data_IF_358167679222
#
_entry.id   IF_358167679222
#
_cell.length_a   1.000
_cell.length_b   1.000
_cell.length_c   1.000
_cell.angle_alpha   90.00
_cell.angle_beta   90.00
_cell.angle_gamma   90.00
#
_symmetry.space_group_name_H-M   'P 1'
#
loop_
_entity.id
_entity.type
_entity.pdbx_description
1 polymer ?
#
# COMPACT_ATOMS: atom_id res chain seq x y z
N UNK A 1 29.33 9.71 -23.06
CA UNK A 1 27.90 9.60 -22.57
C UNK A 1 27.32 8.15 -22.07
N UNK A 2 28.26 6.84 -22.66
CA UNK A 2 28.08 5.54 -22.14
C UNK A 2 28.87 5.73 -20.98
N UNK A 3 30.11 5.81 -20.41
CA UNK A 3 30.99 5.45 -19.19
C UNK A 3 30.39 6.48 -18.19
N UNK A 4 29.73 7.71 -18.36
CA UNK A 4 29.05 8.60 -17.22
C UNK A 4 27.80 7.94 -16.68
N UNK A 5 26.95 6.99 -17.85
CA UNK A 5 26.10 6.38 -17.23
C UNK A 5 25.88 5.07 -16.68
N UNK A 6 27.19 4.59 -17.10
CA UNK A 6 27.91 3.07 -16.13
C UNK A 6 28.39 3.66 -14.76
N UNK A 7 28.98 4.58 -14.65
CA UNK A 7 30.01 5.33 -13.35
C UNK A 7 28.37 5.73 -12.33
N UNK A 8 27.43 6.27 -13.24
CA UNK A 8 26.47 6.88 -12.20
C UNK A 8 25.46 5.94 -11.39
N UNK A 9 25.21 4.56 -12.84
CA UNK A 9 25.02 3.45 -12.06
C UNK A 9 25.83 2.58 -10.93
N UNK A 10 26.95 1.98 -11.38
CA UNK A 10 27.64 1.97 -10.48
C UNK A 10 28.29 2.54 -8.72
N UNK A 11 27.73 4.09 -8.90
CA UNK A 11 27.74 4.31 -7.96
C UNK A 11 26.33 4.84 -7.21
N UNK A 12 25.00 4.90 -7.87
CA UNK A 12 24.02 4.14 -6.87
C UNK A 12 23.93 3.01 -6.49
N UNK A 13 24.28 2.08 -7.42
CA UNK A 13 24.46 0.16 -6.82
C UNK A 13 25.71 0.45 -5.82
N UNK A 14 26.28 1.37 -5.92
CA UNK A 14 27.83 0.54 -4.58
C UNK A 14 26.86 1.86 -3.08
N UNK A 15 26.24 2.94 -3.46
CA UNK A 15 26.12 3.68 -2.30
C UNK A 15 24.41 3.62 -1.94
N UNK A 16 23.50 2.69 -2.73
CA UNK A 16 22.70 1.96 -1.84
C UNK A 16 23.06 0.68 -0.63
N UNK A 17 23.55 1.63 0.30
CA UNK A 17 23.60 0.72 1.36
C UNK A 17 22.37 -0.51 1.68
N UNK A 18 22.69 -1.41 0.87
CA UNK A 18 21.16 -2.56 0.72
C UNK A 18 21.10 -3.22 2.19
N UNK A 19 21.60 -2.65 3.29
CA UNK A 19 20.88 -3.14 4.38
C UNK A 19 19.55 -2.08 4.85
N UNK A 20 19.52 -1.13 4.32
CA UNK A 20 18.76 0.03 4.01
C UNK A 20 17.39 -0.37 3.55
N UNK A 21 17.64 -0.46 2.58
CA UNK A 21 16.64 -0.79 1.49
C UNK A 21 15.39 -1.78 1.70
N UNK A 22 15.68 -2.53 3.14
CA UNK A 22 14.44 -3.59 3.09
C UNK A 22 13.69 -2.46 4.09
N UNK A 23 14.21 -1.72 4.62
CA UNK A 23 13.76 -1.08 5.82
C UNK A 23 12.82 0.25 5.28
N UNK A 24 13.15 0.92 3.94
CA UNK A 24 12.42 1.90 2.94
C UNK A 24 11.17 1.23 2.75
N UNK A 25 11.46 -0.39 2.45
CA UNK A 25 9.95 -0.82 2.06
C UNK A 25 8.94 -1.28 2.99
N UNK A 26 9.85 -1.61 3.74
CA UNK A 26 8.54 -2.15 5.34
C UNK A 26 7.75 -0.01 5.56
N UNK A 27 9.11 0.95 6.04
CA UNK A 27 8.65 2.01 6.23
C UNK A 27 7.13 2.66 4.76
N UNK A 28 7.79 2.44 3.82
CA UNK A 28 6.75 3.01 2.48
C UNK A 28 5.63 2.33 2.41
N UNK A 29 5.05 0.87 3.00
CA UNK A 29 4.47 -0.50 3.39
C UNK A 29 3.46 0.22 4.34
N UNK A 30 4.02 0.41 5.32
CA UNK A 30 3.52 0.62 6.77
C UNK A 30 2.55 2.16 6.75
N UNK A 31 3.38 2.79 6.22
CA UNK A 31 2.64 4.32 5.64
C UNK A 31 1.34 3.99 4.76
N UNK A 32 1.34 3.78 3.58
CA UNK A 32 0.40 3.46 2.53
C UNK A 32 -0.88 2.53 3.55
N UNK A 33 -0.73 1.34 3.87
CA UNK A 33 -1.62 0.60 4.70
C UNK A 33 -2.02 1.13 6.03
N UNK A 34 -1.64 2.49 6.26
CA UNK A 34 -2.33 3.62 7.48
C UNK A 34 -2.82 4.25 6.91
N UNK A 35 -2.56 5.36 6.66
CA UNK A 35 -3.10 6.77 6.29
C UNK A 35 -2.76 7.18 5.10
N UNK A 36 -1.37 7.63 4.41
CA UNK A 36 -0.73 7.86 3.04
C UNK A 36 -0.52 7.53 1.98
N UNK A 37 -1.38 7.55 0.83
CA UNK A 37 -0.79 6.59 -0.28
C UNK A 37 0.19 7.03 -0.98
N UNK A 38 1.04 5.81 -1.12
CA UNK A 38 2.65 5.60 -1.19
C UNK A 38 2.62 4.90 -2.37
N UNK A 39 3.46 4.98 -3.48
CA UNK A 39 3.49 3.82 -4.51
C UNK A 39 4.35 2.73 -4.54
N UNK A 40 3.88 1.97 -2.94
CA UNK A 40 4.55 0.79 -2.55
C UNK A 40 5.18 -0.39 -3.60
N UNK A 41 4.22 -0.40 -4.40
CA UNK A 41 4.16 -1.47 -5.45
C UNK A 41 5.04 -1.23 -6.52
N UNK A 42 5.23 0.39 -7.15
CA UNK A 42 6.54 0.93 -7.59
C UNK A 42 7.80 1.10 -7.47
N UNK A 43 8.01 1.06 -5.88
CA UNK A 43 8.96 0.92 -5.37
C UNK A 43 9.50 -0.38 -4.95
N UNK A 44 8.69 -1.25 -4.60
CA UNK A 44 9.25 -3.01 -4.82
C UNK A 44 9.83 -3.33 -6.11
N UNK A 45 9.09 -3.15 -6.70
CA UNK A 45 9.28 -3.20 -8.40
C UNK A 45 10.72 -2.90 -8.82
N UNK A 46 10.94 -1.46 -8.45
CA UNK A 46 12.43 -0.79 -8.75
C UNK A 46 13.13 -1.32 -8.16
N UNK A 47 13.25 -2.35 -6.70
CA UNK A 47 14.21 -2.56 -5.91
C UNK A 47 14.45 -4.27 -6.17
N UNK A 48 13.02 -5.18 -6.71
CA UNK A 48 13.79 -6.83 -7.29
C UNK A 48 14.05 -5.82 -8.57
N UNK A 49 14.09 -5.31 -9.49
CA UNK A 49 15.13 -4.51 -10.83
C UNK A 49 16.29 -4.64 -10.32
N UNK A 50 16.65 -4.06 -9.79
CA UNK A 50 18.02 -3.69 -9.30
C UNK A 50 18.88 -4.66 -8.16
N UNK A 51 18.52 -5.82 -8.23
CA UNK A 51 18.91 -6.45 -6.88
C UNK A 51 17.46 -8.53 -6.91
N UNK A 52 17.49 -8.60 -7.79
CA UNK A 52 16.56 -9.89 -7.57
C UNK A 52 16.96 -11.20 -6.93
N UNK A 53 18.21 -11.40 -6.36
CA UNK A 53 18.67 -12.10 -5.61
C UNK A 53 18.33 -12.10 -4.39
N UNK A 54 17.80 -10.85 -3.92
CA UNK A 54 17.34 -10.48 -2.59
C UNK A 54 15.32 -10.45 -2.87
N UNK A 55 14.90 -10.78 -3.82
CA UNK A 55 13.48 -11.14 -3.88
C UNK A 55 12.19 -11.02 -2.50
N UNK A 56 12.83 -12.66 -1.92
CA UNK A 56 12.07 -12.78 -0.79
C UNK A 56 12.28 -11.40 0.34
N UNK A 57 13.69 -11.57 0.62
CA UNK A 57 13.40 -10.44 1.43
C UNK A 57 12.98 -8.99 1.68
N UNK A 58 12.85 -8.32 0.54
CA UNK A 58 11.82 -7.47 -0.01
C UNK A 58 10.58 -7.88 0.01
N UNK A 59 9.69 -8.56 -0.29
CA UNK A 59 8.46 -9.51 -0.04
C UNK A 59 8.54 -9.74 0.94
N UNK A 60 9.16 -10.07 2.51
CA UNK A 60 8.70 -10.49 3.58
C UNK A 60 9.11 -8.68 4.05
N UNK A 61 9.51 -7.92 3.81
CA UNK A 61 9.97 -6.97 4.50
C UNK A 61 8.40 -6.01 4.37
N UNK A 62 8.04 -5.67 3.15
CA UNK A 62 7.25 -5.27 2.72
C UNK A 62 5.11 -5.54 3.39
N UNK A 63 5.52 -6.95 3.45
CA UNK A 63 4.22 -7.45 3.66
C UNK A 63 4.48 -7.13 5.35
N UNK A 64 5.64 -7.39 6.11
CA UNK A 64 5.28 -7.07 7.42
C UNK A 64 5.78 -5.59 7.45
N UNK A 65 5.71 -4.54 6.85
CA UNK A 65 5.19 -3.23 6.95
C UNK A 65 3.74 -2.98 6.22
N UNK A 66 3.31 -3.55 5.36
CA UNK A 66 1.73 -3.58 5.26
C UNK A 66 0.94 -4.20 6.30
N UNK A 67 1.16 -5.20 6.82
CA UNK A 67 0.51 -5.88 7.87
C UNK A 67 0.55 -5.09 9.24
N UNK A 68 1.61 -4.39 9.29
CA UNK A 68 1.55 -3.28 10.63
C UNK A 68 1.01 -1.83 10.46
N UNK A 69 1.30 -1.85 9.36
CA UNK A 69 0.25 -0.23 9.23
C UNK A 69 -1.46 -0.60 9.26
N UNK A 70 -1.74 -1.51 8.34
CA UNK A 70 -2.72 -2.07 8.07
C UNK A 70 -3.27 -2.42 9.85
N UNK A 71 -2.93 -2.71 10.65
CA UNK A 71 -3.38 -3.03 11.74
C UNK A 71 -3.99 -1.60 12.15
N UNK A 72 -2.48 -0.65 12.28
CA UNK A 72 -2.38 0.85 12.58
C UNK A 72 -3.61 1.44 12.03
N UNK A 73 -3.75 1.23 10.97
CA UNK A 73 -5.24 1.24 10.15
C UNK A 73 -6.42 0.81 10.87
N UNK A 74 -6.37 0.04 10.66
CA UNK A 74 -7.60 -0.87 11.58
C UNK A 74 -8.16 -0.32 12.95
N UNK A 75 -7.19 -0.25 13.82
CA UNK A 75 -7.05 0.22 14.98
C UNK A 75 -7.73 1.75 15.16
N UNK A 76 -7.21 2.85 14.15
CA UNK A 76 -7.84 4.00 14.06
C UNK A 76 -9.24 3.97 13.28
N UNK A 77 -9.42 3.47 12.16
CA UNK A 77 -10.90 2.99 11.91
C UNK A 77 -11.56 2.79 13.39
N UNK A 78 -11.21 2.17 13.70
CA UNK A 78 -12.25 1.04 14.96
C UNK A 78 -12.15 2.67 16.49
N UNK A 79 -10.83 3.18 16.78
CA UNK A 79 -11.53 3.76 17.63
C UNK A 79 -12.12 5.00 17.36
N UNK A 80 -11.62 5.47 16.14
CA UNK A 80 -12.23 7.16 15.82
C UNK A 80 -13.50 6.73 15.49
N UNK A 81 -14.29 5.66 14.68
CA UNK A 81 -15.52 5.39 14.30
C UNK A 81 -16.48 5.16 15.60
N UNK A 82 -16.19 4.18 16.46
CA UNK A 82 -16.43 3.20 17.26
C UNK A 82 -16.53 3.82 18.57
N UNK A 83 -17.08 3.95 19.81
CA UNK A 83 -16.88 4.44 21.12
C UNK A 83 -16.38 3.04 21.76
N UNK A 84 -15.74 2.80 22.76
CA UNK A 84 -15.44 2.04 23.99
C UNK A 84 -16.30 0.91 23.85
N UNK A 85 -17.68 1.18 23.99
CA UNK A 85 -18.98 0.52 24.27
C UNK A 85 -19.71 -0.06 22.42
N UNK A 86 -18.96 0.40 21.67
CA UNK A 86 -19.20 -0.44 20.12
C UNK A 86 -20.40 0.19 19.27
N UNK A 87 -20.88 1.63 20.16
CA UNK A 87 -21.73 2.24 19.71
C UNK A 87 -20.81 3.24 18.67
N UNK A 88 -21.40 3.88 17.63
CA UNK A 88 -21.30 5.11 16.86
C UNK A 88 -20.46 6.08 17.74
N UNK A 89 -19.32 6.26 17.27
CA UNK A 89 -18.77 7.71 17.87
C UNK A 89 -19.60 9.06 18.13
N UNK A 90 -19.28 10.45 18.18
CA UNK A 90 -19.98 11.55 18.16
C UNK A 90 -19.09 11.94 16.48
N UNK A 91 -17.98 11.72 16.11
CA UNK A 91 -17.40 11.84 15.44
C UNK A 91 -18.03 11.54 13.81
N UNK A 92 -18.60 10.12 14.06
CA UNK A 92 -19.46 9.67 13.39
C UNK A 92 -20.38 10.48 12.70
N UNK A 93 -20.88 10.95 13.85
CA UNK A 93 -22.61 11.21 13.73
C UNK A 93 -22.65 12.52 13.40
N UNK A 94 -21.36 13.34 13.35
CA UNK A 94 -21.10 14.68 12.87
C UNK A 94 -20.69 14.47 11.28
N UNK A 95 -19.49 13.53 10.88
CA UNK A 95 -19.85 13.20 9.32
C UNK A 95 -21.34 12.86 8.58
N UNK A 96 -21.81 12.27 9.38
CA UNK A 96 -23.50 11.89 8.53
C UNK A 96 -24.63 13.17 8.89
N UNK A 97 -24.21 14.27 9.77
CA UNK A 97 -24.91 15.47 9.46
C UNK A 97 -24.41 16.91 8.67
N UNK A 98 -22.73 16.59 8.29
CA UNK A 98 -22.21 17.46 7.36
C UNK A 98 -21.79 16.85 5.93
N UNK A 99 -21.28 15.53 6.52
CA UNK A 99 -20.97 15.51 4.63
C UNK A 99 -22.30 15.02 4.03
N UNK A 100 -22.77 15.77 2.45
CA UNK A 100 -23.66 14.90 1.86
C UNK A 100 -23.42 13.57 0.79
N UNK A 101 -24.35 12.95 1.11
CA UNK A 101 -23.50 11.13 0.89
C UNK A 101 -23.95 10.17 2.09
N UNK A 102 -23.24 10.84 3.34
CA UNK A 102 -22.63 10.03 4.13
C UNK A 102 -23.64 10.14 4.97
N UNK A 103 -24.44 8.56 5.40
CA UNK A 103 -25.83 8.73 5.60
C UNK A 103 -25.17 7.42 6.71
N UNK A 104 -26.15 7.88 7.87
CA UNK A 104 -26.41 6.31 8.86
C UNK A 104 -26.69 5.16 7.89
N UNK A 105 -28.09 5.45 7.09
CA UNK A 105 -28.14 4.03 6.26
C UNK A 105 -26.85 3.71 5.01
N UNK A 106 -26.25 4.63 4.63
CA UNK A 106 -24.84 3.80 3.76
C UNK A 106 -24.01 3.68 4.38
N UNK A 107 -23.61 3.94 5.86
CA UNK A 107 -22.68 2.96 6.37
C UNK A 107 -22.91 2.00 7.04
N UNK A 108 -24.86 1.48 7.41
CA UNK A 108 -25.21 -0.03 7.77
C UNK A 108 -25.21 -0.36 6.39
N UNK A 109 -25.24 -0.38 5.19
CA UNK A 109 -25.22 -0.58 4.26
C UNK A 109 -23.78 -1.48 3.74
N UNK A 110 -23.01 -0.66 3.64
CA UNK A 110 -20.93 -0.72 3.76
C UNK A 110 -20.88 -2.22 5.31
N UNK A 111 -20.98 -1.83 6.18
CA UNK A 111 -21.16 -2.54 7.44
C UNK A 111 -21.46 -3.96 6.98
N UNK A 112 -22.43 -4.10 6.73
CA UNK A 112 -23.54 -5.48 5.78
C UNK A 112 -22.78 -5.99 4.85
N UNK A 113 -21.86 -5.60 3.83
CA UNK A 113 -21.46 -5.97 2.41
C UNK A 113 -19.64 -6.17 3.04
N UNK A 114 -19.03 -5.52 4.26
CA UNK A 114 -18.00 -5.61 4.95
C UNK A 114 -18.45 -7.61 5.59
N UNK A 115 -19.42 -7.38 6.23
CA UNK A 115 -19.82 -8.53 7.46
C UNK A 115 -19.87 -9.94 6.05
N UNK A 116 -20.26 -9.55 4.78
CA UNK A 116 -20.62 -10.41 3.88
C UNK A 116 -19.69 -11.32 3.20
N UNK A 117 -18.92 -9.81 2.70
CA UNK A 117 -17.74 -10.23 1.89
C UNK A 117 -16.71 -9.58 2.05
N UNK A 118 -15.88 -9.35 3.26
CA UNK A 118 -15.02 -8.50 3.95
C UNK A 118 -13.68 -9.39 3.27
N UNK A 119 -13.89 -10.52 3.61
CA UNK A 119 -12.40 -11.38 2.96
C UNK A 119 -12.27 -11.25 1.67
N UNK A 120 -13.04 -10.90 0.56
CA UNK A 120 -13.04 -11.00 -0.75
C UNK A 120 -12.75 -9.88 -1.31
N UNK A 121 -13.40 -8.31 -0.22
CA UNK A 121 -13.44 -6.76 -0.53
C UNK A 121 -11.54 -6.51 0.07
N UNK A 122 -11.25 -6.88 0.98
CA UNK A 122 -9.80 -6.92 1.18
C UNK A 122 -8.81 -8.02 0.45
N UNK A 123 -8.88 -8.70 -0.13
CA UNK A 123 -8.08 -9.78 -0.97
C UNK A 123 -8.30 -9.28 -2.56
N UNK A 124 -9.06 -8.47 -3.29
CA UNK A 124 -9.10 -7.95 -4.11
C UNK A 124 -8.59 -6.34 -4.17
N UNK A 125 -9.15 -5.67 -3.06
CA UNK A 125 -8.63 -4.28 -2.57
C UNK A 125 -6.91 -4.40 -2.79
N UNK A 126 -6.10 -5.61 -2.40
CA UNK A 126 -4.52 -5.46 -2.90
C UNK A 126 -4.51 -5.55 -3.86
N UNK A 127 -5.12 -5.71 -5.14
CA UNK A 127 -5.11 -5.85 -6.77
C UNK A 127 -5.46 -4.72 -7.50
N UNK A 128 -6.24 -3.37 -6.72
CA UNK A 128 -6.41 -2.19 -6.91
C UNK A 128 -5.63 -1.09 -7.01
N UNK A 129 -5.54 -0.24 -7.35
CA UNK A 129 -4.43 0.76 -7.45
C UNK A 129 -4.90 1.53 -6.02
N UNK A 130 -6.05 1.44 -5.46
CA UNK A 130 -6.93 2.03 -4.42
C UNK A 130 -5.78 1.68 -3.18
N UNK A 131 -5.32 3.02 -2.44
CA UNK A 131 -4.69 2.64 -1.47
C UNK A 131 -5.24 1.75 -0.53
N UNK A 132 -4.11 0.79 0.18
CA UNK A 132 -4.82 -0.36 1.16
C UNK A 132 -4.97 0.58 2.17
N UNK A 133 -4.39 1.34 2.58
CA UNK A 133 -5.29 2.21 4.28
C UNK A 133 -6.29 2.51 4.23
N UNK A 134 -7.41 2.61 2.55
CA UNK A 134 -8.52 3.23 2.94
C UNK A 134 -9.53 1.88 3.45
N UNK A 135 -9.15 0.47 3.21
CA UNK A 135 -9.27 -0.47 3.25
C UNK A 135 -9.10 -0.85 4.67
N UNK A 136 -8.08 -1.07 5.77
CA UNK A 136 -7.59 -1.15 6.45
C UNK A 136 -8.52 -0.10 7.45
N UNK A 137 -8.71 1.14 7.24
CA UNK A 137 -9.75 1.83 8.02
C UNK A 137 -10.89 1.72 7.85
N UNK A 138 -11.56 1.50 6.84
CA UNK A 138 -13.14 0.66 6.97
C UNK A 138 -13.45 -0.51 6.89
N UNK A 139 -12.39 -1.31 7.47
CA UNK A 139 -12.52 -2.83 8.29
C UNK A 139 -12.56 -2.58 10.04
N UNK A 140 -11.90 -1.52 10.19
CA UNK A 140 -12.02 -1.49 11.51
C UNK A 140 -13.25 -0.24 12.04
N UNK A 141 -13.64 0.51 11.14
CA UNK A 141 -14.98 1.48 11.47
C UNK A 141 -16.04 0.49 11.11
N UNK A 142 -16.16 -0.59 10.40
CA UNK A 142 -17.61 -1.17 10.34
C UNK A 142 -17.25 -2.63 11.48
N UNK A 143 -16.08 -2.69 12.26
CA UNK A 143 -16.08 -3.52 12.92
C UNK A 143 -15.99 -5.22 12.29
N UNK A 144 -15.57 -5.18 11.24
CA UNK A 144 -14.99 -6.77 10.96
C UNK A 144 -13.93 -7.16 11.43
N UNK A 145 -14.32 -8.28 11.63
CA UNK A 145 -13.22 -9.31 12.28
C UNK A 145 -11.51 -9.09 12.16
N UNK A 146 -11.51 -8.69 13.86
CA UNK A 146 -9.57 -8.55 13.66
C UNK A 146 -8.72 -9.70 12.75
N UNK A 147 -8.92 -11.33 13.29
CA UNK A 147 -8.06 -12.04 12.84
C UNK A 147 -8.65 -12.43 11.32
N UNK A 148 -9.59 -12.12 10.74
CA UNK A 148 -10.06 -12.60 9.55
C UNK A 148 -9.25 -11.43 8.95
N UNK A 149 -9.25 -10.20 9.29
CA UNK A 149 -8.50 -9.02 8.45
C UNK A 149 -7.40 -9.32 8.15
N UNK A 150 -6.50 -9.78 9.71
CA UNK A 150 -5.27 -9.93 9.58
C UNK A 150 -4.56 -11.23 8.40
N UNK A 151 -5.88 -12.20 8.56
CA UNK A 151 -5.22 -13.35 7.30
C UNK A 151 -5.79 -13.08 5.99
N UNK A 152 -6.71 -12.31 5.65
CA UNK A 152 -7.22 -11.94 4.40
C UNK A 152 -6.03 -10.52 3.80
N UNK A 153 -5.80 -9.52 4.74
CA UNK A 153 -4.00 -8.85 4.40
C UNK A 153 -2.99 -9.84 4.40
N UNK A 154 -2.33 -10.57 5.13
CA UNK A 154 -1.47 -11.30 5.02
C UNK A 154 -1.65 -11.96 3.50
N UNK A 155 -2.48 -12.71 3.28
CA UNK A 155 -2.58 -13.80 2.20
C UNK A 155 -2.49 -12.76 0.90
N UNK A 156 -3.80 -12.03 0.74
CA UNK A 156 -3.21 -11.16 -0.33
C UNK A 156 -2.24 -10.48 -0.52
N UNK A 157 -1.43 -9.79 0.21
CA UNK A 157 -0.69 -8.95 0.13
C UNK A 157 0.65 -10.20 -0.25
N UNK A 158 0.73 -11.45 0.40
CA UNK A 158 1.49 -12.55 0.23
C UNK A 158 1.30 -12.87 -1.65
N UNK A 159 0.62 -13.30 -1.52
CA UNK A 159 -0.11 -13.57 -3.07
C UNK A 159 0.62 -12.20 -4.37
N UNK A 160 0.00 -11.01 -3.93
CA UNK A 160 0.38 -9.98 -4.94
C UNK A 160 1.57 -9.75 -5.15
N UNK A 161 2.81 -9.50 -4.08
CA UNK A 161 4.46 -9.23 -3.89
C UNK A 161 5.13 -10.71 -4.40
N UNK A 162 4.11 -11.99 -4.11
CA UNK A 162 5.26 -12.70 -5.03
C UNK A 162 4.78 -13.06 -6.24
N UNK A 163 3.37 -12.23 -6.86
CA UNK A 163 3.35 -12.30 -8.29
C UNK A 163 4.21 -11.52 -9.00
N UNK A 164 3.96 -10.16 -8.39
CA UNK A 164 5.22 -9.47 -8.74
C UNK A 164 6.53 -9.37 -9.20
N UNK A 165 7.14 -10.37 -7.60
CA UNK A 165 8.36 -10.52 -7.88
C UNK A 165 8.57 -11.46 -8.50
N UNK A 166 8.06 -12.82 -8.83
CA UNK A 166 7.74 -14.38 -10.52
C UNK A 166 7.86 -13.29 -11.71
N UNK A 167 7.33 -12.40 -11.77
CA UNK A 167 6.49 -11.87 -13.34
C UNK A 167 8.08 -10.79 -13.50
N UNK A 168 8.66 -10.24 -12.46
CA UNK A 168 9.88 -9.58 -12.78
C UNK A 168 10.79 -10.54 -12.75
N UNK A 169 11.40 -11.45 -11.71
CA UNK A 169 12.35 -12.33 -12.24
C UNK A 169 12.39 -13.15 -13.27
N UNK A 170 11.15 -13.57 -14.20
CA UNK A 170 11.23 -14.52 -14.81
C UNK A 170 11.34 -13.27 -16.81
N UNK A 171 10.29 -12.31 -16.52
CA UNK A 171 10.45 -11.41 -17.50
C UNK A 171 11.05 -10.13 -17.34
N UNK A 172 11.77 -10.05 -16.46
CA UNK A 172 12.80 -9.17 -15.91
C UNK A 172 13.84 -8.96 -16.84
N UNK A 173 14.37 -9.50 -17.33
CA UNK A 173 16.01 -9.52 -18.45
C UNK A 173 15.76 -8.67 -19.63
N UNK A 174 14.38 -8.70 -20.22
CA UNK A 174 13.50 -8.50 -20.96
C UNK A 174 13.47 -6.81 -20.92
N UNK A 175 12.73 -6.82 -19.61
CA UNK A 175 12.15 -5.52 -19.06
C UNK A 175 13.41 -4.81 -18.73
N UNK A 176 14.39 -5.06 -17.97
CA UNK A 176 15.54 -4.55 -17.85
C UNK A 176 15.94 -3.80 -19.19
N UNK A 177 15.79 -4.40 -20.00
CA UNK A 177 16.26 -4.24 -21.49
C UNK A 177 15.15 -2.30 -22.12
N UNK A 178 14.52 -2.62 -21.93
CA UNK A 178 13.62 -1.80 -22.33
C UNK A 178 13.53 -0.36 -21.22
N UNK A 179 13.44 -0.54 -20.16
CA UNK A 179 14.03 0.18 -18.85
C UNK A 179 15.22 0.99 -18.82
N UNK A 180 16.15 0.19 -19.36
CA UNK A 180 17.65 0.65 -19.74
C UNK A 180 18.03 2.04 -20.81
N UNK A 181 16.52 1.77 -21.78
CA UNK A 181 16.42 2.59 -22.69
C UNK A 181 15.73 4.04 -22.38
N UNK A 182 14.50 3.74 -20.70
CA UNK A 182 13.97 4.91 -21.18
C UNK A 182 13.52 5.35 -19.01
N UNK A 183 14.22 6.01 -18.26
CA UNK A 183 14.56 6.06 -17.19
C UNK A 183 13.32 7.25 -16.62
N UNK A 184 13.74 8.04 -17.75
CA UNK A 184 12.24 9.66 -17.73
C UNK A 184 11.20 9.08 -17.14
N UNK A 185 10.29 8.42 -17.90
CA UNK A 185 9.04 8.48 -17.55
C UNK A 185 8.65 7.51 -16.36
N UNK A 186 9.24 7.00 -15.95
CA UNK A 186 9.47 6.05 -14.62
C UNK A 186 9.28 7.11 -13.82
N UNK A 187 10.56 8.25 -13.77
CA UNK A 187 10.55 9.06 -12.66
C UNK A 187 9.53 10.05 -13.17
N UNK A 188 9.24 10.62 -14.02
CA UNK A 188 8.38 11.32 -14.09
C UNK A 188 7.07 10.20 -13.83
N UNK A 189 6.23 9.45 -13.62
CA UNK A 189 4.97 9.35 -13.30
C UNK A 189 5.75 8.80 -11.59
N UNK A 190 6.52 8.88 -11.31
CA UNK A 190 6.69 8.53 -9.47
C UNK A 190 6.41 10.15 -8.72
N UNK A 191 6.91 11.10 -9.89
CA UNK A 191 7.34 12.49 -9.61
C UNK A 191 5.64 12.38 -10.00
N UNK A 192 4.92 12.53 -10.88
CA UNK A 192 3.36 12.74 -10.86
C UNK A 192 2.69 11.99 -9.75
N UNK A 193 2.87 11.20 -9.49
CA UNK A 193 2.03 10.44 -8.33
C UNK A 193 2.39 11.42 -6.93
N UNK A 194 3.39 11.77 -6.35
CA UNK A 194 4.14 11.97 -5.29
C UNK A 194 3.35 14.02 -5.35
N UNK A 195 3.20 14.36 -6.25
CA UNK A 195 2.98 15.82 -6.86
C UNK A 195 1.12 15.51 -6.70
N UNK A 196 0.57 14.69 -7.16
CA UNK A 196 -0.85 14.57 -7.01
C UNK A 196 -1.28 14.43 -5.58
N UNK A 197 -0.70 13.37 -4.71
CA UNK A 197 -0.38 12.46 -3.49
C UNK A 197 -0.35 14.49 -2.58
N UNK A 198 0.47 14.90 -3.25
CA UNK A 198 0.57 16.65 -2.38
C UNK A 198 -0.43 17.29 -2.44
N UNK A 199 -0.96 17.19 -3.81
CA UNK A 199 -2.33 18.30 -4.16
C UNK A 199 -3.16 18.27 -3.58
N UNK A 200 -3.55 16.70 -3.32
CA UNK A 200 -4.65 16.22 -2.67
C UNK A 200 -4.54 16.63 -1.37
N UNK A 201 -3.68 16.55 -0.77
CA UNK A 201 -3.65 17.04 0.70
C UNK A 201 -3.56 18.56 1.12
N UNK A 202 -3.69 19.04 -0.01
CA UNK A 202 -3.55 20.73 -0.54
C UNK A 202 -4.93 21.18 -0.19
N UNK A 203 -5.81 20.34 -1.19
CA UNK A 203 -7.62 20.64 -1.24
C UNK A 203 -8.06 19.85 0.09
N UNK A 204 -7.52 19.07 1.05
CA UNK A 204 -8.53 19.41 2.06
C UNK A 204 -7.71 19.90 3.27
#
# INVERSE_FOLDING_TARGET
MKEWYNNFNLRILSQTNIKWTKWVLFAFAFIDASFLPLPVSTTFLLFILLDSTRSVRYILFTILGTLAGSVAGYLTGHFVFLNADGNLSGFLQFLFNHLPGFSQNAYKGMQTLYSKWGLWILFTASFTPIPYGLFSLSAGAFNFSFLLFCFATLLSQLLKYYLLAYVITNIGPKVRMIFKLNMKPILVIASVCIALALLVTRII
#
